data_IF_932320164309
#
_entry.id   IF_932320164309
#
_cell.length_a   1.000
_cell.length_b   1.000
_cell.length_c   1.000
_cell.angle_alpha   90.00
_cell.angle_beta   90.00
_cell.angle_gamma   90.00
#
_symmetry.space_group_name_H-M   'P 1'
#
loop_
_entity.id
_entity.type
_entity.pdbx_description
1 polymer ?
#
# COMPACT_ATOMS: atom_id res chain seq x y z
N UNK A 1 -2.67 -4.22 11.95
CA UNK A 1 -2.87 -2.71 11.44
C UNK A 1 -3.26 -2.88 10.05
N UNK A 2 -4.92 -2.19 9.45
CA UNK A 2 -5.69 -2.02 9.10
C UNK A 2 -5.26 -0.74 8.24
N UNK A 3 -5.66 -0.12 7.06
CA UNK A 3 -5.73 0.98 6.06
C UNK A 3 -6.43 0.53 5.03
N UNK A 4 -6.98 1.58 4.52
CA UNK A 4 -7.60 1.62 2.98
C UNK A 4 -6.96 2.78 2.39
N UNK A 5 -7.11 2.82 0.86
CA UNK A 5 -7.27 3.70 -0.21
C UNK A 5 -8.34 4.36 -0.81
N UNK A 6 -9.21 5.84 -1.07
CA UNK A 6 -9.99 6.05 -1.81
C UNK A 6 -9.46 6.33 -2.77
N UNK A 7 -10.31 5.49 -3.75
CA UNK A 7 -10.29 6.20 -5.37
C UNK A 7 -10.64 6.98 -5.58
N UNK A 8 -12.19 7.23 -5.30
CA UNK A 8 -13.05 8.49 -5.44
C UNK A 8 -13.18 9.41 -4.43
N UNK A 9 -14.25 10.65 -4.53
CA UNK A 9 -14.97 11.05 -3.50
C UNK A 9 -15.65 10.15 -2.31
N UNK A 10 -15.54 10.34 -1.18
CA UNK A 10 -16.25 8.91 -0.83
C UNK A 10 -16.69 10.13 0.46
N UNK A 11 -17.69 10.72 0.71
CA UNK A 11 -18.47 11.43 2.04
C UNK A 11 -18.74 10.91 2.85
N UNK A 12 -19.57 9.57 2.55
CA UNK A 12 -19.90 8.54 3.67
C UNK A 12 -18.88 7.99 4.70
N UNK A 13 -17.69 8.34 4.81
CA UNK A 13 -16.58 8.28 5.26
C UNK A 13 -16.51 9.30 6.24
N UNK A 14 -16.94 10.41 5.76
CA UNK A 14 -16.43 11.72 6.99
C UNK A 14 -16.85 11.51 8.64
N UNK A 15 -15.52 12.13 9.13
CA UNK A 15 -16.17 11.82 10.55
C UNK A 15 -15.91 10.23 11.29
N UNK A 16 -15.76 9.41 10.13
CA UNK A 16 -15.97 8.25 10.67
C UNK A 16 -14.34 7.50 10.60
N UNK A 17 -13.45 7.73 9.84
CA UNK A 17 -12.15 7.36 9.51
C UNK A 17 -10.97 8.73 9.60
N UNK A 18 -9.65 7.86 10.12
CA UNK A 18 -8.74 9.11 10.03
C UNK A 18 -8.01 9.00 9.03
N UNK A 19 -8.00 10.05 8.00
CA UNK A 19 -6.78 10.35 6.82
C UNK A 19 -5.72 10.75 7.77
N UNK A 20 -4.59 10.08 7.74
CA UNK A 20 -3.12 10.47 7.88
C UNK A 20 -2.31 10.64 6.82
N UNK A 21 -2.78 10.20 5.41
CA UNK A 21 -1.83 10.50 4.04
C UNK A 21 -2.24 10.93 2.97
N UNK A 22 -2.17 11.17 1.91
CA UNK A 22 -2.42 11.12 0.49
C UNK A 22 -1.45 10.80 -0.42
N UNK A 23 -2.01 10.13 -1.32
CA UNK A 23 -0.38 9.41 -2.40
C UNK A 23 -0.84 10.38 -3.43
N UNK A 24 0.80 10.90 -3.72
CA UNK A 24 1.31 11.45 -5.01
C UNK A 24 1.71 11.56 -6.01
N UNK A 25 1.58 13.01 -7.22
CA UNK A 25 2.26 12.50 -8.16
C UNK A 25 1.94 11.57 -9.34
N UNK A 26 2.85 10.64 -10.06
CA UNK A 26 2.64 9.89 -10.60
C UNK A 26 1.82 8.56 -10.19
N UNK A 27 2.39 8.02 -8.96
CA UNK A 27 1.87 6.88 -8.47
C UNK A 27 0.39 6.86 -7.99
N UNK A 28 -0.43 7.66 -8.71
CA UNK A 28 -1.90 7.81 -8.94
C UNK A 28 -2.34 6.73 -9.55
N UNK A 29 -1.56 6.64 -10.77
CA UNK A 29 -1.80 5.62 -12.10
C UNK A 29 -1.18 4.12 -11.39
N UNK A 30 -1.07 3.83 -10.24
CA UNK A 30 -0.87 2.55 -9.87
C UNK A 30 -1.75 2.01 -8.95
N UNK A 31 -2.63 3.36 -8.21
CA UNK A 31 -4.02 2.89 -7.74
C UNK A 31 -4.95 2.94 -8.60
N UNK A 32 -5.10 3.33 -9.63
CA UNK A 32 -5.89 3.27 -10.89
C UNK A 32 -6.24 1.82 -11.61
N UNK A 33 -4.70 1.09 -11.80
CA UNK A 33 -4.36 -0.57 -12.38
C UNK A 33 -5.00 -1.42 -11.09
N UNK A 34 -4.77 -1.24 -10.02
CA UNK A 34 -4.78 -1.82 -8.67
C UNK A 34 -6.22 -1.71 -8.09
N UNK A 35 -7.23 -0.82 -9.00
CA UNK A 35 -8.69 -0.93 -9.27
C UNK A 35 -9.26 -1.73 -10.11
N UNK A 36 -8.70 -1.59 -11.13
CA UNK A 36 -9.01 -2.14 -12.63
C UNK A 36 -8.50 -4.08 -12.47
N UNK A 37 -8.02 -4.53 -11.55
CA UNK A 37 -8.01 -5.77 -11.48
C UNK A 37 -9.26 -7.30 -11.55
N UNK A 38 -9.00 -8.21 -11.81
CA UNK A 38 -10.46 -8.90 -11.64
C UNK A 38 -10.19 -9.35 -10.24
N UNK A 39 -11.77 -9.65 -9.90
CA UNK A 39 -12.56 -9.74 -8.84
C UNK A 39 -13.19 -10.99 -9.03
N UNK A 40 -13.53 -11.57 -8.10
CA UNK A 40 -14.45 -12.81 -8.09
C UNK A 40 -15.84 -11.99 -7.83
N UNK A 41 -16.91 -13.15 -7.31
CA UNK A 41 -18.33 -12.94 -6.91
C UNK A 41 -18.83 -12.27 -5.56
N UNK A 42 -17.66 -11.94 -4.73
CA UNK A 42 -17.45 -10.81 -3.81
C UNK A 42 -16.68 -10.15 -3.42
N UNK A 43 -16.15 -9.56 -4.41
CA UNK A 43 -15.61 -8.21 -4.48
C UNK A 43 -14.08 -7.97 -4.42
N UNK A 44 -13.82 -9.61 -4.10
CA UNK A 44 -11.94 -9.74 -3.86
C UNK A 44 -11.01 -10.50 -4.88
N UNK A 45 -10.50 -9.54 -5.13
CA UNK A 45 -9.04 -9.91 -6.23
C UNK A 45 -8.86 -11.39 -6.66
N UNK A 46 -8.59 -11.63 -7.58
CA UNK A 46 -8.41 -12.93 -8.10
C UNK A 46 -6.98 -13.09 -7.77
N UNK A 47 -6.40 -12.30 -8.20
CA UNK A 47 -4.45 -12.59 -7.62
C UNK A 47 -4.48 -11.03 -6.77
N UNK A 48 -4.48 -10.68 -5.60
CA UNK A 48 -4.44 -9.67 -4.78
C UNK A 48 -3.05 -9.02 -5.12
N UNK A 49 -2.90 -7.48 -5.41
CA UNK A 49 -1.64 -6.92 -5.15
C UNK A 49 -1.11 -6.65 -3.52
N UNK A 50 0.28 -6.99 -3.67
CA UNK A 50 0.99 -7.61 -2.79
C UNK A 50 1.99 -6.09 -2.28
N UNK A 51 2.16 -5.96 -1.13
CA UNK A 51 3.39 -4.61 -0.62
C UNK A 51 4.46 -5.55 -0.68
N UNK A 52 5.33 -5.42 -1.64
CA UNK A 52 6.46 -6.06 -1.22
C UNK A 52 7.95 -5.62 -0.47
N UNK A 53 7.75 -4.03 -0.44
CA UNK A 53 8.85 -2.80 0.40
C UNK A 53 8.33 -2.16 0.51
N UNK A 54 8.22 -1.14 1.62
CA UNK A 54 8.07 0.07 1.87
C UNK A 54 9.40 0.76 2.40
N UNK A 55 9.41 1.84 2.19
CA UNK A 55 10.56 2.85 2.38
C UNK A 55 9.74 4.05 2.86
N UNK A 56 10.96 4.62 3.77
CA UNK A 56 10.76 5.81 4.60
C UNK A 56 11.41 6.97 3.85
N UNK A 57 11.07 8.08 3.08
CA UNK A 57 11.39 8.52 2.15
C UNK A 57 12.31 10.02 3.07
N UNK A 58 11.20 9.90 3.82
CA UNK A 58 11.27 11.93 4.94
C UNK A 58 10.89 11.14 6.01
N UNK A 59 12.02 10.99 7.32
CA UNK A 59 11.73 11.10 8.35
C UNK A 59 11.59 12.35 9.24
N UNK A 60 10.26 12.90 9.53
CA UNK A 60 9.93 14.00 10.22
C UNK A 60 9.85 13.89 11.84
N UNK A 61 10.10 12.90 12.21
CA UNK A 61 10.06 12.89 13.56
C UNK A 61 11.48 12.22 14.63
N UNK A 62 12.52 11.64 13.54
CA UNK A 62 13.82 11.36 14.05
C UNK A 62 14.52 10.48 15.18
N UNK A 63 13.50 10.36 16.13
CA UNK A 63 13.65 9.82 17.47
C UNK A 63 12.46 8.51 17.31
N UNK A 64 11.87 8.20 16.44
CA UNK A 64 11.42 7.20 16.29
C UNK A 64 11.83 5.83 15.57
N UNK A 65 12.60 4.86 16.67
CA UNK A 65 12.57 3.56 16.98
C UNK A 65 12.01 2.55 16.26
N UNK A 66 12.27 1.49 15.02
CA UNK A 66 11.55 0.52 14.71
C UNK A 66 11.60 -0.28 15.61
N UNK A 67 10.36 -0.28 16.17
CA UNK A 67 9.99 -1.99 17.35
C UNK A 67 10.72 -3.20 16.87
N UNK A 68 10.82 -3.49 15.64
CA UNK A 68 11.81 -4.61 14.80
C UNK A 68 12.51 -4.54 13.96
N UNK A 69 13.67 -4.62 14.18
CA UNK A 69 14.31 -4.84 12.99
C UNK A 69 14.35 -5.16 11.81
N UNK A 70 13.82 -4.97 10.18
CA UNK A 70 13.80 -5.07 9.02
C UNK A 70 14.88 -6.76 9.26
N UNK A 71 14.16 -7.89 8.68
CA UNK A 71 15.32 -9.25 8.46
C UNK A 71 15.79 -9.03 7.29
N UNK A 72 16.76 -8.65 6.64
CA UNK A 72 16.89 -8.27 5.54
C UNK A 72 16.82 -9.56 4.31
N UNK A 73 15.67 -9.48 3.48
CA UNK A 73 15.76 -9.89 2.66
C UNK A 73 16.45 -10.94 1.72
N UNK A 74 16.66 -11.96 1.74
CA UNK A 74 17.95 -12.60 0.87
C UNK A 74 17.22 -12.34 -0.70
N UNK A 75 18.82 -11.69 -1.21
CA UNK A 75 18.96 -11.05 -3.08
C UNK A 75 17.79 -12.24 -3.86
N UNK A 76 18.15 -13.96 -3.58
CA UNK A 76 17.95 -15.11 -4.34
C UNK A 76 16.28 -15.19 -4.53
N UNK A 77 15.17 -14.11 -4.01
CA UNK A 77 14.01 -14.31 -3.73
C UNK A 77 13.53 -13.25 -4.85
N UNK A 78 14.61 -12.21 -5.46
CA UNK A 78 14.44 -11.44 -6.82
C UNK A 78 14.51 -11.78 -8.43
N UNK A 79 15.23 -12.94 -8.44
CA UNK A 79 15.31 -13.29 -9.87
C UNK A 79 14.10 -14.06 -9.75
N UNK A 80 13.55 -13.85 -11.34
CA UNK A 80 12.57 -14.90 -11.82
C UNK A 80 13.22 -15.52 -12.50
N UNK A 81 13.04 -17.67 -12.76
CA UNK A 81 13.66 -18.45 -13.59
C UNK A 81 13.07 -17.94 -14.57
N UNK A 82 14.21 -17.97 -15.59
CA UNK A 82 14.05 -17.84 -17.17
C UNK A 82 12.83 -18.62 -17.62
#
# INVERSE_FOLDING_TARGET
SQFFIVLNRTPSLDGKHTIFGKVVGQTIYNLVRISEVEVDKHDSPVDPPRIIRADLVYDPFGDLEPRYKPVAIPKSLTEKPH
#
